data_IF_994197012052
#
_entry.id   IF_994197012052
#
_cell.length_a   1.000
_cell.length_b   1.000
_cell.length_c   1.000
_cell.angle_alpha   90.00
_cell.angle_beta   90.00
_cell.angle_gamma   90.00
#
_symmetry.space_group_name_H-M   'P 1'
#
loop_
_entity.id
_entity.type
_entity.pdbx_description
1 polymer ?
#
# COMPACT_ATOMS: atom_id res chain seq x y z
N UNK A 1 20.60 4.98 3.68
CA UNK A 1 20.74 3.98 2.79
C UNK A 1 19.10 3.36 3.26
N UNK A 2 19.17 3.39 1.85
CA UNK A 2 17.22 2.95 1.98
C UNK A 2 17.20 1.38 2.29
N UNK A 3 16.40 1.21 3.23
CA UNK A 3 15.93 -0.13 4.09
C UNK A 3 14.52 -0.53 3.56
N UNK A 4 13.04 0.19 2.76
CA UNK A 4 12.40 -0.65 2.42
C UNK A 4 12.01 0.31 0.93
N UNK A 5 11.06 -0.31 0.41
CA UNK A 5 10.35 0.38 -0.57
C UNK A 5 9.15 -0.05 -0.60
N UNK A 6 8.19 0.92 -0.23
CA UNK A 6 6.44 0.47 -0.78
C UNK A 6 5.71 1.00 -1.33
N UNK A 7 5.13 0.24 -2.12
CA UNK A 7 3.98 0.22 -3.21
C UNK A 7 2.84 0.11 -2.37
N UNK A 8 2.15 1.39 -2.55
CA UNK A 8 0.88 2.13 -1.90
C UNK A 8 0.23 2.63 -2.87
N UNK A 9 -1.16 2.94 -1.97
CA UNK A 9 -2.27 3.80 -2.28
C UNK A 9 -2.18 5.33 -1.61
N UNK A 10 -2.05 6.25 -1.87
CA UNK A 10 -2.80 7.30 -1.01
C UNK A 10 -3.85 7.54 -1.37
N UNK A 11 -4.76 8.03 -0.07
CA UNK A 11 -6.39 8.00 0.10
C UNK A 11 -6.69 9.33 -0.05
N UNK A 12 -5.37 9.96 -0.58
CA UNK A 12 -6.23 11.65 -1.04
C UNK A 12 -6.15 12.00 -2.68
N UNK A 13 -5.18 10.89 -3.61
CA UNK A 13 -5.47 10.90 -4.83
C UNK A 13 -5.63 9.90 -5.32
N UNK A 14 -6.25 8.95 -4.67
CA UNK A 14 -6.61 7.37 -4.95
C UNK A 14 -5.38 7.02 -6.18
N UNK A 15 -4.08 6.99 -5.48
CA UNK A 15 -3.51 6.76 -6.81
C UNK A 15 -2.21 6.04 -6.30
N UNK A 16 -1.38 5.21 -7.28
CA UNK A 16 -0.51 4.35 -6.71
C UNK A 16 0.72 5.41 -6.23
N UNK A 17 1.56 4.92 -5.05
CA UNK A 17 3.08 5.84 -5.32
C UNK A 17 3.84 4.42 -4.78
N UNK A 18 5.24 5.18 -5.01
CA UNK A 18 5.87 4.49 -4.65
C UNK A 18 7.38 5.17 -3.61
N UNK A 19 7.08 4.86 -2.38
CA UNK A 19 7.63 5.82 -1.47
C UNK A 19 8.82 4.52 -1.22
N UNK A 20 10.19 5.67 -1.15
CA UNK A 20 11.57 4.58 -0.40
C UNK A 20 11.97 5.17 0.94
N UNK A 21 12.12 4.23 1.63
CA UNK A 21 12.58 4.77 3.28
C UNK A 21 14.02 4.78 3.56
N UNK A 22 14.63 5.85 4.24
CA UNK A 22 15.91 5.32 4.53
C UNK A 22 15.95 4.71 6.16
N UNK A 23 14.65 4.61 6.62
CA UNK A 23 14.48 3.92 7.57
C UNK A 23 13.89 3.25 8.44
N UNK A 24 13.41 2.22 9.30
CA UNK A 24 11.79 1.56 9.50
C UNK A 24 10.84 2.75 10.12
N UNK A 25 11.29 3.94 10.70
CA UNK A 25 10.57 4.33 11.91
C UNK A 25 10.60 5.68 11.02
N UNK A 26 11.55 6.01 9.74
CA UNK A 26 11.35 7.56 8.69
C UNK A 26 10.62 6.97 7.51
N UNK A 27 9.84 7.62 7.41
CA UNK A 27 8.77 7.77 6.46
C UNK A 27 7.43 6.97 6.23
N UNK A 28 7.05 6.95 7.43
CA UNK A 28 5.70 6.64 7.95
C UNK A 28 4.88 7.72 7.47
N UNK A 29 3.87 6.84 5.70
CA UNK A 29 3.09 7.42 4.88
C UNK A 29 1.92 7.47 5.84
N UNK A 30 1.29 8.06 6.23
CA UNK A 30 0.09 9.05 6.90
C UNK A 30 -1.44 8.46 5.72
N UNK A 31 -1.97 7.34 6.29
CA UNK A 31 -3.22 7.46 5.42
C UNK A 31 -2.79 6.55 4.18
N UNK A 32 -1.82 5.86 3.84
CA UNK A 32 -1.40 4.81 3.12
C UNK A 32 -1.90 3.20 3.27
N UNK A 33 -2.41 2.88 1.87
CA UNK A 33 -2.63 1.47 2.05
C UNK A 33 -1.71 0.22 1.14
N UNK A 34 -1.08 -0.10 2.03
CA UNK A 34 0.26 -1.01 1.44
C UNK A 34 0.01 -1.58 0.66
N UNK A 35 0.36 -2.08 -0.86
CA UNK A 35 0.02 -3.26 -1.35
C UNK A 35 1.21 -4.47 -1.58
N UNK A 36 2.56 -3.28 -1.75
CA UNK A 36 4.07 -4.39 -1.56
C UNK A 36 5.04 -3.87 -1.00
N UNK A 37 5.79 -4.32 0.10
CA UNK A 37 7.17 -3.98 0.40
C UNK A 37 7.65 -4.62 0.15
N UNK A 38 8.89 -4.17 0.20
CA UNK A 38 10.52 -4.93 -0.76
C UNK A 38 11.71 -4.00 0.39
N UNK A 39 11.90 -5.28 1.37
CA UNK A 39 13.09 -5.12 1.80
C UNK A 39 14.35 -5.04 1.10
N UNK A 40 15.03 -4.08 1.67
CA UNK A 40 16.21 -3.72 0.38
C UNK A 40 17.58 -3.45 1.58
N UNK A 41 17.44 -3.73 2.91
CA UNK A 41 18.55 -3.61 3.99
C UNK A 41 19.70 -4.78 3.54
N UNK A 42 20.80 -4.73 4.00
CA UNK A 42 21.75 -5.47 3.26
C UNK A 42 21.90 -6.89 4.06
N UNK A 43 21.23 -6.86 5.55
CA UNK A 43 20.98 -7.88 5.90
C UNK A 43 19.47 -9.51 5.20
N UNK A 44 18.59 -8.57 4.02
CA UNK A 44 18.19 -9.24 4.39
C UNK A 44 18.69 -10.04 2.69
N UNK A 45 19.33 -10.10 2.21
CA UNK A 45 19.90 -10.49 0.73
C UNK A 45 21.28 -11.04 0.95
N UNK A 46 22.26 -10.56 1.93
CA UNK A 46 23.64 -10.58 2.35
C UNK A 46 23.84 -12.22 1.92
N UNK A 47 23.18 -12.72 2.77
CA UNK A 47 23.17 -14.26 3.41
C UNK A 47 23.03 -15.37 2.34
N UNK A 48 21.88 -14.55 1.05
CA UNK A 48 21.88 -15.43 -0.05
C UNK A 48 22.36 -15.03 -1.53
N UNK A 49 23.09 -13.57 -1.23
CA UNK A 49 23.44 -12.55 -2.70
C UNK A 49 24.66 -12.13 -2.46
N UNK A 50 25.35 -12.04 -1.32
CA UNK A 50 26.25 -11.58 -0.86
C UNK A 50 26.11 -9.96 -1.10
N UNK A 51 26.61 -9.07 -1.92
CA UNK A 51 27.09 -7.58 -2.50
C UNK A 51 26.69 -7.63 -3.67
N UNK A 52 25.31 -8.48 -4.26
CA UNK A 52 24.88 -8.59 -5.78
C UNK A 52 23.26 -8.08 -5.38
N UNK A 53 23.19 -6.84 -5.16
CA UNK A 53 21.42 -6.48 -4.90
C UNK A 53 21.22 -6.75 -5.91
N UNK A 54 21.33 -6.60 -6.84
CA UNK A 54 20.78 -6.78 -8.63
C UNK A 54 20.08 -8.07 -8.78
N UNK A 55 20.80 -8.92 -8.12
CA UNK A 55 20.14 -10.47 -8.54
C UNK A 55 19.07 -10.51 -7.40
N UNK A 56 19.15 -9.77 -6.36
CA UNK A 56 18.33 -10.51 -5.01
C UNK A 56 16.90 -9.52 -5.46
N UNK A 57 17.36 -8.59 -6.74
CA UNK A 57 15.44 -7.38 -7.01
C UNK A 57 15.14 -8.52 -7.94
N UNK A 58 15.57 -9.35 -8.91
CA UNK A 58 15.79 -9.78 -9.99
C UNK A 58 14.64 -11.35 -9.55
N UNK A 59 15.57 -11.33 -8.43
CA UNK A 59 14.94 -12.78 -8.10
C UNK A 59 13.72 -12.61 -6.95
N UNK A 60 13.41 -11.53 -6.08
CA UNK A 60 12.42 -10.44 -5.89
C UNK A 60 10.93 -10.35 -6.63
N UNK A 61 11.13 -10.08 -7.65
CA UNK A 61 10.65 -9.65 -8.67
C UNK A 61 9.76 -10.74 -9.59
N UNK A 62 10.48 -12.31 -9.40
CA UNK A 62 9.95 -12.96 -9.81
C UNK A 62 9.25 -14.36 -8.85
N UNK A 63 9.55 -13.64 -7.21
CA UNK A 63 8.54 -14.50 -6.96
C UNK A 63 7.75 -13.54 -6.45
N UNK A 64 7.01 -12.32 -6.29
CA UNK A 64 5.62 -11.53 -6.21
C UNK A 64 4.91 -12.64 -6.42
N UNK A 65 4.14 -12.47 -5.39
CA UNK A 65 2.61 -13.06 -5.25
C UNK A 65 1.82 -11.82 -5.67
N UNK A 66 1.56 -11.46 -7.11
CA UNK A 66 0.50 -10.59 -7.77
C UNK A 66 -1.11 -11.00 -7.53
N UNK A 67 -1.69 -12.96 -7.09
CA UNK A 67 -2.91 -12.73 -6.52
C UNK A 67 -3.03 -12.03 -5.01
N UNK A 68 -1.79 -11.72 -4.42
CA UNK A 68 -2.49 -11.29 -3.11
C UNK A 68 -2.51 -9.63 -3.33
N UNK A 69 -1.32 -9.50 -4.04
CA UNK A 69 -1.22 -7.99 -4.46
C UNK A 69 -2.85 -7.14 -4.87
N UNK A 70 -3.27 -8.07 -5.92
CA UNK A 70 -4.88 -8.15 -6.37
C UNK A 70 -5.81 -8.05 -5.35
N UNK A 71 -5.91 -9.13 -4.68
CA UNK A 71 -6.34 -9.18 -3.45
C UNK A 71 -6.48 -8.12 -2.26
N UNK A 72 -5.71 -7.32 -1.99
CA UNK A 72 -5.20 -5.89 -0.96
C UNK A 72 -6.15 -4.74 -1.90
N UNK A 73 -5.87 -5.08 -3.25
CA UNK A 73 -5.79 -3.91 -4.61
C UNK A 73 -7.66 -3.83 -4.38
N UNK A 74 -8.02 -4.95 -4.28
CA UNK A 74 -9.51 -5.38 -4.38
C UNK A 74 -10.63 -4.98 -2.80
N UNK A 75 -9.67 -5.67 -2.18
CA UNK A 75 -10.36 -5.01 -0.47
C UNK A 75 -10.37 -3.08 -0.28
N UNK A 76 -9.20 -2.58 -0.90
CA UNK A 76 -9.31 -1.29 -1.17
C UNK A 76 -10.57 -0.55 -2.03
N UNK A 77 -10.93 -1.04 -2.50
CA UNK A 77 -11.67 -0.68 -3.66
C UNK A 77 -12.89 -0.87 -3.11
N UNK A 78 -13.50 -1.82 -2.26
CA UNK A 78 -14.48 -2.18 -1.76
C UNK A 78 -14.90 -1.48 -0.68
N UNK A 79 -13.43 -1.17 0.05
CA UNK A 79 -13.69 0.13 1.53
C UNK A 79 -14.35 1.24 0.84
N UNK A 80 -13.82 1.97 -0.24
CA UNK A 80 -14.03 2.68 -0.88
C UNK A 80 -15.39 2.96 -1.16
N UNK A 81 -15.70 2.28 -1.75
CA UNK A 81 -17.01 1.67 -2.50
C UNK A 81 -18.35 1.72 -1.05
N UNK A 82 -17.64 0.98 0.01
CA UNK A 82 -18.81 1.31 1.10
C UNK A 82 -19.01 2.14 1.81
N UNK A 83 -18.00 2.49 1.74
CA UNK A 83 -17.99 4.27 2.68
C UNK A 83 -18.31 5.57 1.46
N UNK A 84 -18.31 5.73 0.71
CA UNK A 84 -18.98 6.24 -0.16
C UNK A 84 -20.81 5.89 -0.48
N UNK A 85 -20.77 4.71 0.02
CA UNK A 85 -22.61 4.00 -0.40
C UNK A 85 -23.08 4.55 1.25
N UNK A 86 -22.23 4.78 2.33
CA UNK A 86 -22.88 4.98 3.85
C UNK A 86 -23.14 6.38 4.03
N UNK A 87 -22.08 7.12 3.13
CA UNK A 87 -22.31 8.86 3.17
C UNK A 87 -23.00 9.07 2.56
N UNK A 88 -23.66 8.34 1.47
CA UNK A 88 -24.82 8.60 0.24
C UNK A 88 -26.39 8.29 1.34
N UNK A 89 -26.36 7.48 2.08
CA UNK A 89 -27.26 6.72 2.83
C UNK A 89 -27.62 7.59 4.07
N UNK A 90 -26.37 8.26 4.74
CA UNK A 90 -26.70 8.74 5.84
C UNK A 90 -26.91 10.57 5.34
N UNK A 91 -26.66 10.67 4.88
CA UNK A 91 -27.19 12.22 3.56
C UNK A 91 -28.50 12.07 3.66
N UNK A 92 -29.16 11.21 2.88
CA UNK A 92 -30.40 10.99 2.59
C UNK A 92 -31.40 10.64 3.68
N UNK A 93 -30.77 10.01 4.89
CA UNK A 93 -31.78 10.23 5.87
C UNK A 93 -31.56 11.27 6.76
N UNK A 94 -30.72 12.66 6.82
CA UNK A 94 -30.48 13.48 7.14
C UNK A 94 -31.74 14.69 6.99
N UNK A 95 -31.93 14.34 5.10
CA UNK A 95 -32.61 15.29 4.48
C UNK A 95 -33.87 15.15 5.24
N UNK A 96 -34.37 13.50 4.91
CA UNK A 96 -35.78 13.27 5.44
C UNK A 96 -35.99 13.87 6.87
N UNK A 97 -35.29 13.50 8.19
CA UNK A 97 -35.64 14.26 8.89
C UNK A 97 -35.65 15.39 9.50
N UNK A 98 -35.19 16.59 8.16
CA UNK A 98 -35.05 17.90 8.54
C UNK A 98 -36.49 18.66 8.03
N UNK A 99 -37.15 17.95 7.05
CA UNK A 99 -38.40 18.02 6.69
C UNK A 99 -39.61 17.40 7.34
N UNK A 100 -40.01 17.35 8.56
CA UNK A 100 -40.53 16.55 9.48
C UNK A 100 -40.73 17.79 11.11
#
# INVERSE_FOLDING_TARGET
MKICVVLDIDELDNKLHIFGSDSHDNSAIWLDYPLLIMDVYEHAYFIDFGMDKKKYMDAFFQNINWNLVNNRLNMYYNLINSLNNNIFLANNMNYRNMFY
#
